data_IF_032380034453
#
_entry.id   IF_032380034453
#
_cell.length_a   1.000
_cell.length_b   1.000
_cell.length_c   1.000
_cell.angle_alpha   90.00
_cell.angle_beta   90.00
_cell.angle_gamma   90.00
#
_symmetry.space_group_name_H-M   'P 1'
#
loop_
_entity.id
_entity.type
_entity.pdbx_description
1 polymer ?
#
# COMPACT_ATOMS: atom_id res chain seq x y z
N UNK A 1 10.99 2.72 -15.21
CA UNK A 1 9.47 3.37 -14.50
C UNK A 1 10.06 2.63 -13.33
N UNK A 2 9.00 2.89 -11.58
CA UNK A 2 8.95 1.95 -10.74
C UNK A 2 9.43 0.67 -10.64
N UNK A 3 7.99 -0.10 -11.77
CA UNK A 3 8.36 -1.66 -12.16
C UNK A 3 9.62 -2.03 -12.48
N UNK A 4 10.38 -1.03 -13.06
CA UNK A 4 11.96 -1.92 -13.08
C UNK A 4 13.04 -1.62 -11.97
N UNK A 5 12.86 -1.09 -11.11
CA UNK A 5 13.28 -0.68 -9.82
C UNK A 5 13.13 -1.48 -8.85
N UNK A 6 11.96 -2.32 -8.75
CA UNK A 6 11.65 -3.25 -7.90
C UNK A 6 11.98 -5.00 -8.80
N UNK A 7 12.37 -6.11 -8.03
CA UNK A 7 12.97 -7.23 -8.41
C UNK A 7 11.70 -8.11 -8.43
N UNK A 8 12.01 -8.62 -9.86
CA UNK A 8 10.32 -9.51 -10.11
C UNK A 8 10.39 -10.61 -8.98
N UNK A 9 11.46 -11.27 -8.59
CA UNK A 9 11.03 -11.85 -7.41
C UNK A 9 11.32 -11.11 -5.63
N UNK A 10 11.01 -9.99 -5.76
CA UNK A 10 10.83 -9.13 -4.72
C UNK A 10 9.59 -9.50 -4.17
N UNK A 11 9.48 -9.73 -2.35
CA UNK A 11 8.32 -10.27 -1.89
C UNK A 11 6.63 -9.57 -2.09
N UNK A 12 7.07 -8.29 -2.61
CA UNK A 12 5.69 -7.43 -2.49
C UNK A 12 5.27 -7.86 -3.62
N UNK A 13 6.13 -8.23 -4.63
CA UNK A 13 5.95 -8.52 -5.94
C UNK A 13 4.45 -9.70 -5.93
N UNK A 14 5.17 -10.68 -4.95
CA UNK A 14 4.41 -11.75 -4.53
C UNK A 14 3.42 -11.75 -4.11
N UNK A 15 3.05 -10.92 -3.27
CA UNK A 15 2.36 -10.07 -2.72
C UNK A 15 1.02 -9.85 -3.57
N UNK A 16 1.77 -8.66 -4.40
CA UNK A 16 0.22 -8.22 -5.25
C UNK A 16 0.05 -9.03 -6.20
N UNK A 17 0.95 -10.47 -6.60
CA UNK A 17 0.42 -11.39 -7.69
C UNK A 17 -0.82 -12.56 -6.69
N UNK A 18 -0.82 -12.55 -5.12
CA UNK A 18 -1.21 -13.49 -4.77
C UNK A 18 -2.66 -13.35 -4.12
N UNK A 19 -2.91 -11.68 -3.98
CA UNK A 19 -3.90 -11.49 -3.04
C UNK A 19 -4.71 -9.88 -4.20
N UNK A 20 -5.98 -10.54 -4.96
CA UNK A 20 -6.57 -9.34 -5.42
C UNK A 20 -7.74 -8.41 -4.12
N UNK A 21 -7.07 -7.58 -4.17
CA UNK A 21 -7.86 -6.60 -3.05
C UNK A 21 -8.83 -5.98 -3.14
N UNK A 22 -9.08 -6.19 -4.29
CA UNK A 22 -10.22 -4.98 -4.35
C UNK A 22 -11.65 -5.61 -4.01
N UNK A 23 -11.91 -6.64 -3.25
CA UNK A 23 -12.59 -7.00 -2.26
C UNK A 23 -12.89 -6.20 -1.22
N UNK A 24 -11.73 -5.34 -0.45
CA UNK A 24 -11.84 -4.66 0.09
C UNK A 24 -12.76 -3.03 -0.20
N UNK A 25 -13.19 -3.09 -0.76
CA UNK A 25 -14.02 -1.55 -0.97
C UNK A 25 -15.56 -2.16 -1.17
N UNK A 26 -15.46 -2.91 -0.99
CA UNK A 26 -17.33 -3.60 -1.24
C UNK A 26 -17.46 -3.92 0.15
N UNK A 27 -16.27 -4.74 1.17
CA UNK A 27 -16.43 -4.61 2.46
C UNK A 27 -16.64 -3.35 3.52
N UNK A 28 -15.79 -2.37 3.26
CA UNK A 28 -15.49 -1.06 4.25
C UNK A 28 -16.69 -0.08 3.33
N UNK A 29 -17.73 0.06 2.11
CA UNK A 29 -17.89 0.41 1.40
C UNK A 29 -19.22 1.40 2.56
N UNK A 30 -20.02 1.21 3.39
CA UNK A 30 -20.49 1.67 4.30
C UNK A 30 -19.59 2.55 5.80
N UNK A 31 -18.64 2.46 5.93
CA UNK A 31 -17.83 3.30 6.42
C UNK A 31 -16.73 4.16 5.79
N UNK A 32 -17.26 4.51 4.49
CA UNK A 32 -16.46 5.33 3.92
C UNK A 32 -17.35 6.13 3.37
N UNK A 33 -17.05 7.77 3.44
CA UNK A 33 -17.63 8.95 2.80
C UNK A 33 -17.83 9.93 1.46
N UNK A 34 -18.51 9.88 0.43
CA UNK A 34 -18.17 9.91 -0.84
C UNK A 34 -18.10 11.65 -0.92
N UNK A 35 -18.44 12.27 0.29
CA UNK A 35 -18.91 13.61 0.69
C UNK A 35 -18.17 13.59 2.14
N UNK A 36 -17.56 15.53 2.00
CA UNK A 36 -16.50 15.60 3.13
C UNK A 36 -14.74 15.59 3.11
N UNK A 37 -14.45 15.58 3.63
CA UNK A 37 -12.80 15.29 3.47
C UNK A 37 -12.20 14.25 3.35
N UNK A 38 -11.63 13.39 2.19
CA UNK A 38 -11.21 12.44 1.82
C UNK A 38 -10.31 11.77 2.24
N UNK A 39 -10.52 10.40 2.97
CA UNK A 39 -10.30 9.27 3.83
C UNK A 39 -8.89 9.05 2.77
N UNK A 40 -8.20 7.81 3.29
CA UNK A 40 -7.29 7.34 3.00
C UNK A 40 -7.73 6.31 1.90
N UNK A 41 -7.26 6.02 0.68
CA UNK A 41 -7.60 5.34 0.15
C UNK A 41 -7.74 3.41 0.99
N UNK A 42 -8.76 2.96 1.27
CA UNK A 42 -8.91 1.77 1.79
C UNK A 42 -8.17 0.60 1.55
N UNK A 43 -7.92 0.10 0.46
CA UNK A 43 -6.67 -0.58 -0.29
C UNK A 43 -5.22 -0.15 0.36
N UNK A 44 -5.12 0.75 0.04
CA UNK A 44 -3.56 1.60 0.35
C UNK A 44 -3.57 0.99 2.00
N UNK A 45 -4.35 1.82 2.77
CA UNK A 45 -4.37 1.44 4.06
C UNK A 45 -4.11 -0.38 4.77
N UNK A 46 -4.65 -1.13 4.30
CA UNK A 46 -4.79 -2.47 4.22
C UNK A 46 -3.39 -2.68 4.02
N UNK A 47 -2.53 -2.67 2.37
CA UNK A 47 -1.42 -2.90 1.81
C UNK A 47 -0.53 -2.18 2.71
N UNK A 48 -0.86 -0.24 3.40
CA UNK A 48 0.58 -0.62 4.67
C UNK A 48 0.26 -1.44 5.28
N UNK A 49 -0.69 -2.13 5.81
CA UNK A 49 -0.97 -3.50 7.73
C UNK A 49 -0.11 -4.49 6.73
N UNK A 50 0.32 -4.46 5.79
CA UNK A 50 0.60 -6.14 4.89
C UNK A 50 1.87 -5.62 4.98
N UNK A 51 2.17 -4.51 4.89
CA UNK A 51 3.93 -4.53 4.66
C UNK A 51 4.58 -4.37 6.19
N UNK A 52 3.64 -3.65 7.08
CA UNK A 52 4.26 -3.79 9.03
C UNK A 52 4.28 -5.06 8.83
N UNK A 53 3.82 -6.08 9.12
CA UNK A 53 3.58 -7.27 9.22
C UNK A 53 4.37 -8.29 8.54
N UNK A 54 4.84 -8.20 7.19
CA UNK A 54 5.47 -9.14 6.28
C UNK A 54 6.57 -8.90 6.69
N UNK A 55 6.88 -7.36 6.98
CA UNK A 55 8.53 -6.94 6.99
C UNK A 55 8.95 -6.51 8.18
N UNK A 56 8.23 -6.78 9.30
CA UNK A 56 8.34 -6.95 10.48
C UNK A 56 8.26 -5.40 11.17
N UNK A 57 7.85 -4.03 10.67
CA UNK A 57 7.79 -2.70 10.94
C UNK A 57 6.93 -2.61 12.05
N UNK A 58 7.79 -2.04 13.56
CA UNK A 58 6.42 -2.36 14.75
C UNK A 58 5.55 -1.27 14.67
N UNK A 59 5.43 0.02 14.11
CA UNK A 59 5.08 1.28 13.85
C UNK A 59 4.89 1.65 12.65
N UNK A 60 2.95 1.51 12.67
CA UNK A 60 1.90 2.39 11.45
C UNK A 60 3.15 4.02 10.44
N UNK A 61 3.52 4.84 11.62
CA UNK A 61 4.14 6.09 11.83
C UNK A 61 5.51 5.37 10.72
N UNK A 62 6.60 4.54 11.42
CA UNK A 62 7.66 4.39 10.75
C UNK A 62 7.29 3.16 9.15
N UNK A 63 6.64 2.47 9.11
CA UNK A 63 5.58 2.13 7.87
C UNK A 63 5.46 2.89 6.84
N UNK A 64 4.61 4.12 7.45
CA UNK A 64 4.64 5.28 6.45
C UNK A 64 6.21 6.10 5.76
N UNK A 65 6.80 6.42 6.83
CA UNK A 65 8.19 7.05 6.82
C UNK A 65 9.23 5.86 5.74
N UNK A 66 8.99 4.62 6.24
CA UNK A 66 9.90 4.00 4.98
C UNK A 66 8.98 3.77 3.21
N UNK A 67 7.89 4.12 3.67
CA UNK A 67 6.45 3.73 2.01
C UNK A 67 7.71 5.25 1.57
N UNK A 68 7.91 5.94 2.40
CA UNK A 68 8.42 7.22 1.25
C UNK A 68 9.43 7.44 0.89
N UNK A 69 10.54 6.51 0.93
CA UNK A 69 11.64 6.32 0.68
C UNK A 69 11.94 5.13 0.09
N UNK A 70 11.10 3.93 0.28
CA UNK A 70 11.78 2.79 -0.27
C UNK A 70 10.64 2.72 -2.00
N UNK A 71 11.33 2.26 -2.96
CA UNK A 71 10.47 1.86 -3.64
C UNK A 71 9.78 0.75 -4.14
N UNK A 72 10.29 0.05 -3.46
CA UNK A 72 9.05 -1.71 -3.00
C UNK A 72 8.22 -1.08 -2.78
N UNK A 73 7.60 -0.52 -1.48
CA UNK A 73 7.06 -0.57 -0.70
C UNK A 73 6.28 0.84 -1.62
N UNK A 74 6.39 1.64 -2.14
CA UNK A 74 5.60 2.71 -3.01
C UNK A 74 5.15 1.45 -4.37
N UNK A 75 6.01 1.17 -5.08
CA UNK A 75 5.65 0.17 -6.24
C UNK A 75 4.17 -0.44 -5.63
N UNK A 76 4.49 -1.05 -4.22
CA UNK A 76 3.17 -2.23 -3.87
C UNK A 76 1.89 -1.33 -3.63
N UNK A 77 1.90 -0.02 -3.00
CA UNK A 77 1.03 0.78 -2.84
C UNK A 77 0.36 1.67 -3.88
N UNK A 78 0.89 1.43 -5.26
CA UNK A 78 0.32 2.32 -6.44
C UNK A 78 0.60 3.58 -6.60
N UNK A 79 1.91 4.28 -5.57
CA UNK A 79 2.35 5.25 -5.45
C UNK A 79 3.27 5.63 -6.55
N UNK A 80 3.29 6.36 -7.25
CA UNK A 80 4.60 6.94 -8.21
C UNK A 80 5.73 7.82 -7.49
N UNK A 81 6.74 8.32 -8.11
CA UNK A 81 8.03 8.76 -7.85
C UNK A 81 7.49 10.27 -7.24
N UNK A 82 6.60 10.88 -7.63
CA UNK A 82 6.25 12.10 -7.11
C UNK A 82 4.87 12.19 -6.38
N UNK A 83 4.24 10.98 -6.10
CA UNK A 83 3.06 11.08 -5.21
C UNK A 83 3.39 10.92 -3.81
N UNK A 84 2.38 11.63 -3.52
CA UNK A 84 2.66 11.77 -1.62
C UNK A 84 1.87 10.70 -1.02
N UNK A 85 2.73 9.74 0.01
CA UNK A 85 2.43 9.24 0.45
C UNK A 85 1.66 9.74 1.74
#
# INVERSE_FOLDING_TARGET
TLDQLVPANHLVRKMEASIDFTFIYDLVKDMYSEVGRPSIDPVILVKLTFIQYTFGIRSMRKTIEEAETNMAYRWFLGYGFHDKV
#
